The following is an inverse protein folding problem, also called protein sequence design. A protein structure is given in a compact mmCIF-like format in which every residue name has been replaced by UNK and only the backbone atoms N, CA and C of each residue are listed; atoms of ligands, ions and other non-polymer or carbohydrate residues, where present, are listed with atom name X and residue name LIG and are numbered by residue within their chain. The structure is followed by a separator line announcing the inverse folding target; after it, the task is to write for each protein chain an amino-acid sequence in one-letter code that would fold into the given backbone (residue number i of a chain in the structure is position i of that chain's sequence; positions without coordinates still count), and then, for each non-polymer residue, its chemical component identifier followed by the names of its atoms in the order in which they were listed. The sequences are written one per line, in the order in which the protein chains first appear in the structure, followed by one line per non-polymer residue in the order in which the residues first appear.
data_IF_229699161004
#
_entry.id   IF_229699161004
#
_cell.length_a   1.000
_cell.length_b   1.000
_cell.length_c   1.000
_cell.angle_alpha   90.00
_cell.angle_beta   90.00
_cell.angle_gamma   90.00
#
_symmetry.space_group_name_H-M   'P 1'
#
loop_
_entity.id
_entity.type
_entity.pdbx_description
1 polymer ?
#
# COMPACT_ATOMS: atom_id res chain seq x y z
N UNK A 1 -1.81 -10.34 5.78
CA UNK A 1 -3.12 -11.50 5.22
C UNK A 1 -2.62 -11.50 3.99
N UNK A 2 -2.58 -12.87 3.73
CA UNK A 2 -2.77 -13.09 1.95
C UNK A 2 -2.53 -12.94 0.90
N UNK A 3 -2.06 -12.47 0.02
CA UNK A 3 -2.79 -11.65 -1.16
C UNK A 3 -3.94 -12.21 -1.96
N UNK A 4 -4.12 -13.48 -1.95
CA UNK A 4 -5.48 -14.30 -2.09
C UNK A 4 -6.19 -13.77 -1.56
N UNK A 5 -6.11 -13.83 -0.33
CA UNK A 5 -6.90 -13.80 0.33
C UNK A 5 -7.92 -11.95 0.36
N UNK A 6 -7.03 -11.19 0.44
CA UNK A 6 -6.98 -9.58 -0.43
C UNK A 6 -8.07 -9.94 -1.53
N UNK A 7 -7.59 -10.63 -2.31
CA UNK A 7 -8.39 -10.98 -3.64
C UNK A 7 -9.72 -11.28 -3.31
N UNK A 8 -9.55 -12.56 -3.31
CA UNK A 8 -11.54 -13.18 -2.75
C UNK A 8 -11.78 -12.11 -2.28
N UNK A 9 -11.53 -11.49 -0.95
CA UNK A 9 -12.61 -10.38 -0.37
C UNK A 9 -12.58 -9.01 -1.34
N UNK A 10 -11.73 -8.91 -1.85
CA UNK A 10 -12.15 -8.09 -2.79
C UNK A 10 -12.87 -7.93 -4.55
N UNK A 11 -13.14 -9.08 -4.60
CA UNK A 11 -13.99 -9.74 -6.04
C UNK A 11 -15.30 -9.85 -4.88
N UNK A 12 -15.43 -10.57 -3.88
CA UNK A 12 -16.79 -10.56 -2.97
C UNK A 12 -17.48 -9.41 -3.13
N UNK A 13 -16.34 -8.58 -2.63
CA UNK A 13 -17.01 -6.90 -2.30
C UNK A 13 -17.50 -6.26 -3.66
N UNK A 14 -16.65 -6.48 -4.54
CA UNK A 14 -16.59 -5.76 -5.61
C UNK A 14 -18.19 -5.95 -6.37
N UNK A 15 -18.14 -7.19 -6.53
CA UNK A 15 -19.41 -8.44 -7.07
C UNK A 15 -20.92 -7.64 -6.22
N UNK A 16 -20.90 -7.64 -4.87
CA UNK A 16 -21.83 -7.29 -4.38
C UNK A 16 -22.30 -5.93 -4.32
N UNK A 17 -20.87 -5.02 -4.63
CA UNK A 17 -21.62 -3.63 -4.70
C UNK A 17 -22.56 -3.50 -6.21
N UNK A 18 -21.56 -3.99 -7.12
CA UNK A 18 -22.15 -4.24 -9.15
C UNK A 18 -23.75 -4.32 -8.99
N UNK A 19 -24.40 -5.59 -8.09
CA UNK A 19 -25.79 -5.70 -7.77
C UNK A 19 -26.27 -5.17 -6.77
N UNK A 20 -26.19 -4.46 -5.85
CA UNK A 20 -26.97 -3.87 -5.01
C UNK A 20 -26.69 -2.32 -4.69
N UNK A 21 -25.38 -1.83 -5.06
CA UNK A 21 -24.77 -0.42 -5.35
C UNK A 21 -25.13 0.36 -4.04
N UNK A 22 -25.71 -0.42 -2.78
CA UNK A 22 -25.94 -0.04 -1.10
C UNK A 22 -24.54 0.21 -0.58
N UNK A 23 -24.56 1.36 0.82
CA UNK A 23 -23.87 2.17 1.29
C UNK A 23 -22.66 0.78 1.96
N UNK A 24 -23.29 0.09 2.37
CA UNK A 24 -22.62 -1.01 3.29
C UNK A 24 -21.74 -1.90 2.25
N UNK A 25 -21.62 -1.82 0.92
CA UNK A 25 -20.70 -2.02 0.87
C UNK A 25 -19.41 -1.34 0.11
N UNK A 26 -19.75 -0.11 0.01
CA UNK A 26 -18.38 1.28 -0.03
C UNK A 26 -18.00 0.67 1.53
N UNK A 27 -19.06 0.69 2.82
CA UNK A 27 -17.41 0.96 3.78
C UNK A 27 -16.97 -0.35 4.03
N UNK A 28 -17.04 -1.70 3.34
CA UNK A 28 -16.86 -2.60 2.90
C UNK A 28 -15.73 -2.41 2.29
N UNK A 29 -15.62 -1.93 1.08
CA UNK A 29 -14.14 -1.70 0.21
C UNK A 29 -13.24 -0.61 0.99
N UNK A 30 -13.87 -0.18 1.61
CA UNK A 30 -12.68 1.15 2.50
C UNK A 30 -12.21 0.39 3.56
N UNK A 31 -12.74 -0.90 4.42
CA UNK A 31 -12.05 -1.72 5.28
C UNK A 31 -10.98 -2.11 4.45
N UNK A 32 -11.42 -2.71 3.54
CA UNK A 32 -10.52 -3.69 2.55
C UNK A 32 -9.26 -2.92 2.35
N UNK A 33 -9.31 -1.33 1.49
CA UNK A 33 -8.41 -0.31 1.42
C UNK A 33 -7.20 -0.41 2.46
N UNK A 34 -8.27 0.00 3.80
CA UNK A 34 -7.50 -0.13 4.97
C UNK A 34 -6.54 -1.41 5.72
N UNK A 35 -6.83 -2.34 5.18
CA UNK A 35 -6.47 -3.53 5.95
C UNK A 35 -5.47 -3.79 4.23
N UNK A 36 -5.37 -3.57 3.19
CA UNK A 36 -4.37 -3.42 2.45
C UNK A 36 -3.10 -2.83 2.83
N UNK A 37 -3.52 -1.17 2.94
CA UNK A 37 -2.93 -0.24 3.80
C UNK A 37 -1.69 -0.59 4.70
N UNK A 38 -2.29 -1.12 5.64
CA UNK A 38 -1.76 -2.06 6.77
C UNK A 38 -0.74 -2.91 6.36
N UNK A 39 -1.23 -3.51 5.41
CA UNK A 39 0.02 -4.57 4.96
C UNK A 39 0.86 -4.51 3.99
N UNK A 40 1.03 -3.07 3.33
CA UNK A 40 1.96 -2.69 2.75
C UNK A 40 1.60 -2.86 1.44
N UNK A 41 0.46 -2.96 0.80
CA UNK A 41 -0.26 -2.93 -0.36
C UNK A 41 -0.61 -1.36 -0.86
N UNK A 42 0.20 -1.05 -1.60
CA UNK A 42 0.45 -0.08 -2.25
C UNK A 42 -0.90 0.45 -3.68
N UNK A 43 -0.96 1.79 -3.99
CA UNK A 43 -2.35 1.90 -4.87
C UNK A 43 -1.77 1.47 -6.30
N UNK A 44 -0.81 0.92 -6.79
CA UNK A 44 -0.28 -0.21 -7.64
C UNK A 44 -1.29 -1.53 -7.41
N UNK A 45 -0.57 -1.68 -6.39
CA UNK A 45 -1.49 -3.68 -6.10
C UNK A 45 -2.72 -3.11 -6.12
N UNK A 46 -3.40 -2.08 -5.14
CA UNK A 46 -4.66 -1.99 -5.51
C UNK A 46 -5.55 -1.62 -6.31
N UNK A 47 -4.99 -1.12 -7.70
CA UNK A 47 -5.13 -1.18 -8.72
C UNK A 47 -5.35 -2.59 -9.91
N UNK A 48 -4.55 -3.06 -9.75
CA UNK A 48 -4.25 -4.71 -9.78
C UNK A 48 -5.57 -5.60 -9.73
N UNK A 49 -5.66 -5.46 -7.96
CA UNK A 49 -6.96 -6.15 -7.51
C UNK A 49 -8.18 -5.44 -7.95
N UNK A 50 -8.27 -4.78 -8.21
CA UNK A 50 -9.32 -3.88 -8.92
C UNK A 50 -9.69 -4.95 -10.53
N UNK A 51 -8.99 -4.40 -11.25
CA UNK A 51 -8.81 -4.67 -12.58
C UNK A 51 -9.13 -6.55 -12.46
N UNK A 52 -8.36 -7.32 -12.22
CA UNK A 52 -8.16 -8.48 -11.81
C UNK A 52 -9.70 -9.06 -11.57
N UNK A 53 -10.20 -8.39 -10.37
CA UNK A 53 -11.70 -8.29 -10.26
C UNK A 53 -12.41 -8.53 -10.85
N UNK A 54 -12.72 -7.15 -11.43
CA UNK A 54 -13.93 -6.47 -12.53
C UNK A 54 -13.49 -7.84 -13.87
N UNK A 55 -12.07 -8.16 -13.97
CA UNK A 55 -12.20 -9.12 -15.72
C UNK A 55 -12.83 -10.40 -15.29
N UNK A 56 -12.90 -10.96 -14.00
CA UNK A 56 -13.51 -11.57 -13.94
C UNK A 56 -14.78 -12.08 -13.44
N UNK A 57 -15.61 -10.60 -13.04
CA UNK A 57 -16.82 -10.35 -13.14
C UNK A 57 -17.04 -10.53 -14.77
N UNK A 58 -16.67 -9.58 -15.54
CA UNK A 58 -17.08 -9.50 -16.90
C UNK A 58 -17.07 -10.86 -17.52
N UNK A 59 -15.79 -11.91 -17.19
CA UNK A 59 -15.95 -13.26 -18.00
C UNK A 59 -17.06 -14.14 -17.13
N UNK A 60 -17.71 -13.67 -16.12
CA UNK A 60 -18.81 -14.43 -15.60
C UNK A 60 -19.92 -14.30 -16.28
N UNK A 61 -19.98 -13.26 -16.31
CA UNK A 61 -21.15 -11.99 -17.07
C UNK A 61 -21.28 -12.57 -18.41
N UNK A 62 -20.55 -13.31 -18.60
CA UNK A 62 -20.38 -13.44 -20.61
C UNK A 62 -20.68 -12.28 -21.46
N UNK A 63 -19.89 -11.28 -20.91
CA UNK A 63 -19.28 -10.46 -21.46
C UNK A 63 -18.93 -10.29 -23.52
N UNK A 64 -19.25 -9.51 -24.05
CA UNK A 64 -18.48 -9.66 -25.61
C UNK A 64 -17.19 -9.34 -25.45
N UNK A 65 -16.10 -10.31 -26.30
CA UNK A 65 -14.77 -10.42 -26.19
C UNK A 65 -14.20 -9.35 -26.29
N UNK A 66 -14.45 -8.29 -27.48
CA UNK A 66 -14.05 -6.87 -27.43
C UNK A 66 -14.22 -6.17 -26.53
N UNK A 67 -15.11 -6.04 -26.02
CA UNK A 67 -15.82 -5.35 -24.20
C UNK A 67 -14.62 -5.83 -23.43
N UNK A 68 -14.18 -6.95 -23.28
CA UNK A 68 -13.07 -7.69 -22.17
C UNK A 68 -11.79 -7.52 -22.61
N UNK A 69 -11.41 -7.34 -23.84
CA UNK A 69 -10.15 -6.61 -24.31
C UNK A 69 -9.93 -5.00 -24.11
N UNK A 70 -10.75 -4.35 -24.35
CA UNK A 70 -10.91 -2.92 -23.94
C UNK A 70 -10.72 -2.87 -22.63
N UNK A 71 -11.23 -3.24 -21.97
CA UNK A 71 -11.05 -3.40 -20.08
C UNK A 71 -9.53 -4.01 -19.92
N UNK A 72 -8.77 -5.08 -20.27
CA UNK A 72 -7.61 -5.08 -20.12
C UNK A 72 -6.69 -4.12 -21.01
N UNK A 73 -6.96 -3.70 -22.01
CA UNK A 73 -6.26 -2.54 -22.50
C UNK A 73 -6.06 -1.03 -21.34
N UNK A 74 -7.29 -0.77 -21.12
CA UNK A 74 -7.43 0.21 -20.18
C UNK A 74 -6.96 0.08 -19.03
N UNK A 75 -6.90 -1.04 -18.42
CA UNK A 75 -6.29 -1.25 -17.07
C UNK A 75 -4.73 -1.56 -16.82
N UNK A 76 -4.03 -1.83 -18.83
CA UNK A 76 -2.80 -1.73 -18.57
C UNK A 76 -2.21 -0.26 -18.94
N UNK A 77 -3.14 0.73 -19.28
CA UNK A 77 -2.81 2.22 -19.38
C UNK A 77 -2.74 2.64 -18.04
N UNK A 78 -3.58 2.44 -17.19
CA UNK A 78 -4.38 3.05 -15.77
C UNK A 78 -2.64 2.62 -14.90
N UNK A 79 -2.14 1.34 -14.97
CA UNK A 79 -1.45 0.56 -14.21
C UNK A 79 0.06 1.31 -14.60
N UNK A 80 0.57 1.71 -16.06
CA UNK A 80 1.31 2.59 -16.52
C UNK A 80 1.24 4.15 -15.91
N UNK A 81 -0.16 4.53 -15.70
CA UNK A 81 0.14 6.02 -15.45
C UNK A 81 0.36 6.22 -13.80
N UNK A 82 -0.17 4.74 -13.07
CA UNK A 82 0.36 4.61 -12.03
C UNK A 82 1.71 4.69 -12.16
N UNK A 83 2.55 4.10 -12.45
CA UNK A 83 4.01 3.98 -12.25
C UNK A 83 4.75 5.59 -11.93
N UNK A 84 3.97 6.52 -12.75
CA UNK A 84 4.84 8.06 -12.32
C UNK A 84 4.84 8.10 -10.82
N UNK A 85 3.45 8.15 -10.13
CA UNK A 85 3.23 7.78 -8.90
C UNK A 85 4.03 7.07 -7.84
N UNK A 86 4.31 5.72 -8.05
CA UNK A 86 4.99 4.76 -7.73
C UNK A 86 6.03 5.54 -7.48
N UNK A 87 6.77 5.96 -8.28
CA UNK A 87 8.53 6.22 -8.66
C UNK A 87 8.75 7.24 -7.35
N UNK A 88 7.59 8.47 -7.64
CA UNK A 88 7.85 9.79 -6.60
C UNK A 88 7.45 8.90 -5.19
N UNK A 89 6.41 8.49 -4.76
CA UNK A 89 6.05 7.67 -3.53
C UNK A 89 7.13 6.68 -3.09
N UNK A 90 7.27 5.80 -3.56
CA UNK A 90 8.64 5.08 -3.15
C UNK A 90 10.07 6.05 -2.90
N UNK A 91 10.48 7.43 -3.76
CA UNK A 91 11.39 7.67 -3.19
C UNK A 91 11.68 8.44 -1.93
N UNK A 92 10.14 8.81 -1.59
CA UNK A 92 9.66 9.70 -0.34
C UNK A 92 10.28 8.57 0.63
N UNK A 93 9.71 7.94 0.59
CA UNK A 93 9.47 6.54 1.91
C UNK A 93 11.03 5.73 1.95
N UNK A 94 12.00 6.10 0.96
CA UNK A 94 13.39 6.29 0.76
C UNK A 94 14.43 7.24 1.64
N UNK A 95 13.85 8.49 1.34
CA UNK A 95 14.21 9.42 1.73
C UNK A 95 13.61 9.73 3.31
N UNK A 96 12.72 9.40 3.68
CA UNK A 96 12.17 9.09 5.43
C UNK A 96 12.84 8.25 5.95
N UNK A 97 13.42 6.94 5.49
CA UNK A 97 13.74 5.97 6.48
C UNK A 97 15.27 6.27 6.25
N UNK A 98 15.92 6.92 5.30
CA UNK A 98 17.08 7.35 5.28
C UNK A 98 17.29 8.58 6.67
N UNK A 99 16.16 9.47 6.84
CA UNK A 99 16.39 10.53 7.78
C UNK A 99 15.83 9.65 9.00
N UNK A 100 15.32 8.87 9.58
CA UNK A 100 15.01 8.06 10.45
C UNK A 100 16.30 7.25 11.12
N UNK A 101 17.25 6.79 9.96
CA UNK A 101 18.60 6.35 9.84
C UNK A 101 19.30 7.50 10.65
N UNK A 102 19.40 7.95 9.95
CA UNK A 102 20.37 9.86 10.22
C UNK A 102 19.92 10.19 12.00
N UNK A 103 18.91 10.04 12.16
CA UNK A 103 18.03 10.52 13.58
C UNK A 103 18.63 9.30 14.44
N UNK A 104 18.38 8.20 14.45
CA UNK A 104 18.73 7.33 15.53
C UNK A 104 20.55 6.96 15.45
N UNK A 105 21.24 6.74 14.32
CA UNK A 105 22.92 7.15 14.35
C UNK A 105 22.88 8.66 15.37
N UNK A 106 22.89 9.34 15.12
CA UNK A 106 22.79 10.52 16.07
C UNK A 106 22.03 11.08 17.61
N UNK A 107 21.23 10.09 17.89
CA UNK A 107 20.37 9.59 19.15
C UNK A 107 21.84 8.39 19.92
N UNK A 108 22.08 8.04 19.56
CA UNK A 108 23.72 6.77 19.68
C UNK A 108 24.48 7.50 20.67
N UNK A 109 25.22 8.46 19.64
CA UNK A 109 26.29 9.39 20.30
C UNK A 109 25.50 10.41 21.74
N UNK A 110 24.36 10.97 21.56
CA UNK A 110 23.74 11.94 22.39
C UNK A 110 23.55 10.96 23.84
N UNK A 111 22.84 9.56 23.86
CA UNK A 111 22.82 8.80 24.47
C UNK A 111 24.13 8.26 25.67
N UNK A 112 25.20 7.97 24.95
CA UNK A 112 26.23 7.60 25.66
C UNK A 112 26.87 8.80 26.34
N UNK A 113 27.00 9.82 25.82
CA UNK A 113 27.63 10.80 26.78
C UNK A 113 26.89 11.74 27.63
N UNK A 114 25.38 11.13 27.73
CA UNK A 114 24.79 11.74 29.09
C UNK A 114 24.95 10.40 30.08
N UNK A 115 24.65 9.24 29.55
CA UNK A 115 25.41 7.79 30.38
C UNK A 115 26.38 7.31 30.87
N UNK A 116 27.89 8.52 30.07
CA UNK A 116 29.11 8.76 30.98
C UNK A 116 28.92 9.44 32.43
N UNK A 117 29.14 8.29 33.70
CA UNK A 117 29.55 8.78 34.96
C UNK A 117 30.79 9.94 34.61
N UNK A 118 30.05 11.30 35.22
CA UNK A 118 30.93 12.59 35.18
C UNK A 118 32.28 11.92 36.12
N UNK A 119 33.91 11.73 35.76
CA UNK A 119 34.76 11.80 36.27
C UNK A 119 35.21 13.38 36.96
N UNK A 120 35.15 13.62 37.98
CA UNK A 120 35.56 15.27 38.14
C UNK A 120 37.20 14.90 38.63
N UNK A 121 37.81 16.02 38.17
CA UNK A 121 39.14 15.66 38.22
C UNK A 121 40.30 15.64 39.86
N UNK A 122 40.49 14.80 40.12
CA UNK A 122 41.24 14.32 41.47
C UNK A 122 42.32 15.94 41.53
N UNK A 123 42.35 16.40 42.34
CA UNK A 123 43.32 17.20 42.45
C UNK A 123 44.22 16.70 43.37
N UNK A 124 45.61 16.62 42.64
CA UNK A 124 46.47 16.09 43.30
C UNK A 124 47.55 17.29 44.71
N UNK A 125 47.60 16.76 45.60
CA UNK A 125 48.59 17.12 46.71
C UNK A 125 49.35 16.82 47.30
#
# INVERSE_FOLDING_TARGET
MAVAELEERYLAALGEHLVSGEEASLQRAYEIGRTALASGVGIFGMAALHHEALASILRRAEIDEAARLDVEAAHAFFIESLSAFEMTHRELGDTIAALRHQNDLLEEPARRSQSAPCIGPHRRR
#
